data_IF_193288104429
#
_entry.id   IF_193288104429
#
_cell.length_a   1.000
_cell.length_b   1.000
_cell.length_c   1.000
_cell.angle_alpha   90.00
_cell.angle_beta   90.00
_cell.angle_gamma   90.00
#
_symmetry.space_group_name_H-M   'P 1'
#
loop_
_entity.id
_entity.type
_entity.pdbx_description
1 polymer ?
#
# COMPACT_ATOMS: atom_id res chain seq x y z
N UNK A 1 -28.83 41.12 19.67
CA UNK A 1 -27.98 40.48 17.99
C UNK A 1 -26.71 39.57 18.28
N UNK A 2 -27.78 38.31 18.16
CA UNK A 2 -27.16 36.74 18.39
C UNK A 2 -26.35 36.57 17.12
N UNK A 3 -25.28 36.71 16.47
CA UNK A 3 -24.28 35.91 15.23
C UNK A 3 -24.48 34.76 15.04
N UNK A 4 -24.76 34.14 14.26
CA UNK A 4 -25.15 32.61 13.94
C UNK A 4 -23.83 31.97 14.12
N UNK A 5 -23.14 31.88 15.48
CA UNK A 5 -21.96 30.68 15.51
C UNK A 5 -22.44 29.07 15.23
N UNK A 6 -23.80 28.68 14.90
CA UNK A 6 -23.55 27.51 14.96
C UNK A 6 -23.74 26.94 14.08
N UNK A 7 -23.93 27.91 12.50
CA UNK A 7 -23.77 27.45 11.19
C UNK A 7 -22.49 27.47 10.81
N UNK A 8 -21.39 28.36 10.97
CA UNK A 8 -19.99 28.21 9.91
C UNK A 8 -19.63 27.39 11.30
N UNK A 9 -19.62 26.76 11.94
CA UNK A 9 -19.35 25.91 12.85
C UNK A 9 -19.34 24.32 11.88
N UNK A 10 -20.52 24.07 11.98
CA UNK A 10 -20.95 23.14 11.52
C UNK A 10 -20.77 22.59 10.06
N UNK A 11 -21.07 23.98 9.38
CA UNK A 11 -19.86 23.89 7.79
C UNK A 11 -17.97 23.98 7.84
N UNK A 12 -17.53 24.46 8.41
CA UNK A 12 -16.37 23.96 8.86
C UNK A 12 -15.87 22.65 9.05
N UNK A 13 -16.59 22.33 10.20
CA UNK A 13 -16.40 20.83 10.54
C UNK A 13 -16.71 19.87 9.06
N UNK A 14 -18.11 19.82 8.84
CA UNK A 14 -18.13 19.20 7.42
C UNK A 14 -16.70 19.65 6.00
N UNK A 15 -16.73 20.29 5.98
CA UNK A 15 -15.41 20.73 5.12
C UNK A 15 -13.95 20.19 5.63
N UNK A 16 -13.81 20.06 6.90
CA UNK A 16 -12.81 19.48 7.23
C UNK A 16 -12.78 17.93 7.38
N UNK A 17 -13.95 17.28 7.36
CA UNK A 17 -14.09 15.95 7.41
C UNK A 17 -13.73 15.47 5.76
N UNK A 18 -14.45 16.01 4.82
CA UNK A 18 -14.57 15.85 3.49
C UNK A 18 -13.47 16.16 3.05
N UNK A 19 -12.20 17.03 3.77
CA UNK A 19 -11.28 16.85 2.84
C UNK A 19 -10.29 16.00 3.75
N UNK A 20 -10.20 15.06 5.04
CA UNK A 20 -9.21 14.71 5.39
C UNK A 20 -10.19 13.01 4.55
N UNK A 21 -11.31 12.61 4.01
CA UNK A 21 -11.40 11.89 3.13
C UNK A 21 -11.01 11.61 2.21
N UNK A 22 -11.07 12.98 1.45
CA UNK A 22 -10.24 12.75 0.26
C UNK A 22 -8.48 12.77 -0.08
N UNK A 23 -8.03 13.41 1.08
CA UNK A 23 -6.83 13.27 1.04
C UNK A 23 -6.26 12.51 1.34
N UNK A 24 -6.63 11.13 2.74
CA UNK A 24 -6.84 9.74 2.65
C UNK A 24 -7.09 8.70 1.51
N UNK A 25 -8.28 8.89 0.67
CA UNK A 25 -8.30 8.01 -0.49
C UNK A 25 -7.21 8.61 -1.50
N UNK A 26 -6.74 9.14 -2.19
CA UNK A 26 -6.14 10.26 -2.97
C UNK A 26 -4.39 9.63 -2.43
N UNK A 27 -4.24 9.90 -1.05
CA UNK A 27 -2.95 9.84 -0.84
C UNK A 27 -2.17 7.93 -0.39
N UNK A 28 -2.81 7.27 -1.13
CA UNK A 28 -2.43 6.03 -1.55
C UNK A 28 -1.43 5.79 -2.85
N UNK A 29 -0.26 5.25 -2.36
CA UNK A 29 0.25 4.57 -0.81
C UNK A 29 0.67 4.98 0.14
N UNK A 30 0.64 5.12 1.00
CA UNK A 30 0.56 6.30 2.49
C UNK A 30 2.09 6.61 2.40
N UNK A 31 2.56 8.11 2.53
CA UNK A 31 3.84 8.56 3.10
C UNK A 31 4.89 7.61 3.52
N UNK A 32 5.87 7.09 3.15
CA UNK A 32 7.00 6.53 3.28
C UNK A 32 8.28 7.19 4.17
N UNK A 33 9.10 6.52 5.07
CA UNK A 33 10.17 7.55 5.70
C UNK A 33 11.05 7.52 4.22
N UNK A 34 12.12 8.47 4.33
CA UNK A 34 12.56 8.51 3.56
C UNK A 34 13.72 7.07 3.36
N UNK A 35 14.17 6.64 4.23
CA UNK A 35 14.47 5.29 4.26
C UNK A 35 13.74 4.32 5.60
N UNK A 36 14.63 3.25 5.73
CA UNK A 36 14.26 1.89 5.95
C UNK A 36 13.70 2.58 7.41
N UNK A 37 13.00 2.19 8.62
CA UNK A 37 12.87 2.33 9.71
C UNK A 37 12.10 1.28 10.64
N UNK A 38 11.95 1.54 11.91
CA UNK A 38 12.00 0.64 12.96
C UNK A 38 10.44 1.32 13.33
N UNK A 39 9.34 0.46 13.21
CA UNK A 39 7.81 1.19 14.22
C UNK A 39 8.17 0.52 15.62
N UNK A 40 8.34 1.53 16.42
CA UNK A 40 8.46 1.05 17.98
C UNK A 40 7.23 1.99 18.41
N UNK A 41 6.93 0.65 18.88
CA UNK A 41 4.85 1.09 19.32
C UNK A 41 4.32 1.76 18.54
N UNK A 42 4.29 3.19 18.61
CA UNK A 42 3.59 4.23 16.92
C UNK A 42 4.23 5.16 16.63
N UNK A 43 5.80 5.17 16.62
CA UNK A 43 6.54 6.09 16.42
C UNK A 43 7.82 5.42 15.43
N UNK A 44 8.10 6.08 14.34
CA UNK A 44 8.79 5.68 13.34
C UNK A 44 10.13 6.25 13.65
N UNK A 45 11.27 5.15 13.57
CA UNK A 45 12.48 5.61 13.69
C UNK A 45 13.37 4.91 12.72
N UNK A 46 13.68 6.03 11.80
CA UNK A 46 14.68 6.00 10.71
C UNK A 46 15.82 5.07 10.73
N UNK A 47 16.79 4.52 10.28
CA UNK A 47 17.96 4.04 10.01
C UNK A 47 18.33 4.29 8.10
N UNK A 48 19.71 3.90 8.63
CA UNK A 48 20.69 3.55 7.38
C UNK A 48 20.21 2.38 6.47
N UNK A 49 19.68 1.89 5.28
CA UNK A 49 19.25 0.68 5.07
C UNK A 49 20.12 -0.28 4.76
N UNK A 50 21.67 -0.02 4.23
CA UNK A 50 22.80 -0.61 4.14
C UNK A 50 23.06 -1.48 6.27
N UNK A 51 22.17 -0.67 6.69
CA UNK A 51 22.73 -1.58 8.14
C UNK A 51 21.74 -2.08 8.60
N UNK A 52 20.75 -2.61 8.05
CA UNK A 52 19.88 -4.23 8.29
C UNK A 52 21.06 -5.21 7.96
N UNK A 53 21.35 -6.08 9.32
CA UNK A 53 21.89 -6.99 9.55
C UNK A 53 21.01 -8.51 9.64
N UNK A 54 19.41 -8.17 9.37
CA UNK A 54 18.40 -9.21 9.83
C UNK A 54 18.18 -8.86 11.34
N UNK A 55 17.26 -10.03 11.61
CA UNK A 55 17.12 -9.91 13.15
C UNK A 55 18.02 -9.94 14.20
N UNK A 56 19.26 -10.99 14.61
CA UNK A 56 20.33 -11.45 14.73
C UNK A 56 21.00 -9.88 15.42
N UNK A 57 20.36 -9.10 13.74
CA UNK A 57 21.78 -7.74 13.94
C UNK A 57 20.60 -6.09 14.38
N UNK A 58 19.71 -6.40 14.39
CA UNK A 58 18.91 -5.31 14.85
C UNK A 58 19.21 -4.60 16.57
N UNK A 59 19.43 -5.41 17.47
CA UNK A 59 19.48 -4.36 18.50
C UNK A 59 20.70 -3.54 18.25
N UNK A 60 22.10 -3.92 17.75
CA UNK A 60 22.77 -3.20 16.82
C UNK A 60 22.88 -1.87 16.18
N UNK A 61 21.49 -1.54 15.82
CA UNK A 61 20.84 -0.74 15.06
C UNK A 61 21.19 0.89 15.60
N UNK A 62 21.53 1.60 14.64
CA UNK A 62 20.98 3.40 15.55
C UNK A 62 20.16 4.03 14.17
N UNK A 63 19.47 4.17 15.56
CA UNK A 63 18.22 4.82 14.64
C UNK A 63 18.00 6.00 14.93
N UNK A 64 17.08 6.89 13.90
CA UNK A 64 16.70 8.22 14.70
C UNK A 64 15.28 8.59 14.20
N UNK A 65 14.72 9.09 15.21
CA UNK A 65 12.99 9.59 15.22
C UNK A 65 12.54 10.30 14.36
N UNK A 66 11.66 9.77 13.09
CA UNK A 66 10.99 10.77 12.15
C UNK A 66 10.78 12.10 12.46
N UNK A 67 11.52 13.16 11.77
CA UNK A 67 11.11 14.03 12.27
C UNK A 67 11.73 14.91 13.46
N UNK A 68 12.36 13.96 14.21
CA UNK A 68 13.51 14.60 15.26
C UNK A 68 14.74 15.06 15.33
N UNK A 69 14.91 15.38 14.19
CA UNK A 69 16.71 15.74 13.89
C UNK A 69 17.37 14.83 13.71
N UNK A 70 18.42 14.93 13.63
CA UNK A 70 19.41 13.93 13.27
C UNK A 70 20.13 13.43 14.45
N UNK A 71 19.74 13.75 15.78
CA UNK A 71 20.10 12.19 17.32
C UNK A 71 19.57 10.93 16.63
N UNK A 72 20.73 10.80 16.89
CA UNK A 72 21.11 8.99 16.50
C UNK A 72 20.67 8.65 17.77
N UNK A 73 20.17 7.05 18.11
CA UNK A 73 19.63 6.30 19.47
C UNK A 73 20.28 5.05 18.87
N UNK A 74 20.61 4.06 20.22
CA UNK A 74 20.62 2.90 19.93
C UNK A 74 19.08 2.54 20.19
N UNK A 75 19.09 1.39 19.60
CA UNK A 75 17.78 0.53 19.86
C UNK A 75 17.11 0.44 21.48
N UNK A 76 18.06 0.27 22.16
CA UNK A 76 17.34 -0.02 23.95
C UNK A 76 17.14 1.45 24.10
N UNK A 77 17.94 2.63 23.78
CA UNK A 77 17.06 4.01 23.98
C UNK A 77 16.29 4.44 23.63
N UNK A 78 15.75 4.04 22.16
CA UNK A 78 14.52 4.49 21.25
C UNK A 78 13.45 3.48 21.77
N UNK A 79 13.62 2.47 22.34
CA UNK A 79 12.48 1.35 22.98
C UNK A 79 12.36 2.21 24.68
N UNK A 80 13.17 2.31 25.18
CA UNK A 80 13.11 3.11 26.71
C UNK A 80 12.42 4.60 26.49
N UNK A 81 12.60 5.16 25.52
CA UNK A 81 12.48 6.51 25.03
C UNK A 81 10.62 6.32 24.81
N UNK A 82 10.19 5.18 24.54
CA UNK A 82 8.45 4.89 24.05
C UNK A 82 8.15 4.04 25.14
N UNK A 83 9.09 3.76 26.40
CA UNK A 83 8.64 3.13 27.66
C UNK A 83 8.07 1.55 27.34
N UNK A 84 9.21 1.15 26.21
CA UNK A 84 9.06 -0.43 26.10
C UNK A 84 9.93 -1.34 26.62
N UNK A 85 9.45 -2.54 27.28
CA UNK A 85 10.51 -3.68 27.67
C UNK A 85 9.83 -4.34 26.79
N UNK A 86 11.17 -4.61 25.41
CA UNK A 86 11.13 -5.33 24.14
C UNK A 86 12.20 -5.98 24.17
N UNK A 87 12.19 -7.65 23.58
CA UNK A 87 13.18 -8.69 23.54
C UNK A 87 12.73 -8.94 22.07
N UNK A 88 14.12 -9.30 21.38
CA UNK A 88 13.56 -9.33 19.97
C UNK A 88 13.48 -11.05 20.17
N UNK A 89 12.66 -11.27 19.09
CA UNK A 89 12.04 -12.61 18.71
C UNK A 89 13.19 -12.90 18.18
N UNK A 90 13.76 -14.45 18.21
CA UNK A 90 14.67 -15.53 17.15
C UNK A 90 14.58 -15.44 15.92
N UNK A 91 12.80 -15.49 15.48
CA UNK A 91 12.39 -15.31 14.35
C UNK A 91 11.73 -14.30 13.94
N UNK A 92 11.92 -13.44 12.45
CA UNK A 92 10.95 -13.08 11.96
C UNK A 92 10.68 -13.07 10.43
N UNK A 93 9.92 -12.77 10.51
CA UNK A 93 9.06 -13.31 8.74
C UNK A 93 9.22 -12.08 8.19
N UNK A 94 9.89 -12.12 6.83
CA UNK A 94 9.76 -11.25 6.07
C UNK A 94 8.59 -11.09 5.42
N UNK A 95 7.86 -10.03 4.91
CA UNK A 95 6.79 -9.79 4.28
C UNK A 95 6.48 -8.67 3.84
N UNK A 96 6.49 -8.95 2.08
CA UNK A 96 6.26 -7.37 1.25
C UNK A 96 5.21 -7.11 1.71
N UNK A 97 5.84 -5.46 1.69
CA UNK A 97 4.87 -4.24 1.85
C UNK A 97 5.15 -3.82 0.71
N UNK A 98 3.91 -4.23 -0.20
CA UNK A 98 3.66 -3.81 -1.93
C UNK A 98 3.00 -2.22 -1.59
N UNK A 99 2.25 -2.08 -0.49
CA UNK A 99 1.08 -1.12 -0.60
C UNK A 99 1.48 0.00 0.93
N UNK A 100 -0.10 0.08 1.44
CA UNK A 100 -0.21 0.80 2.33
C UNK A 100 0.66 0.44 3.61
N UNK A 101 1.05 -1.09 3.89
CA UNK A 101 1.81 -1.76 4.87
C UNK A 101 3.16 -1.30 4.77
N UNK A 102 3.73 -0.71 4.12
CA UNK A 102 5.53 0.32 4.22
C UNK A 102 4.65 1.45 4.75
N UNK A 103 3.82 2.32 4.37
CA UNK A 103 3.16 3.11 5.38
C UNK A 103 3.16 3.09 6.88
N UNK A 104 4.00 3.90 7.83
CA UNK A 104 3.99 3.89 9.48
C UNK A 104 2.44 4.23 10.02
N UNK A 105 2.07 5.28 9.25
CA UNK A 105 0.57 6.03 9.87
C UNK A 105 -0.66 4.60 9.22
N UNK A 106 -0.22 3.66 8.59
CA UNK A 106 -1.02 2.20 8.40
C UNK A 106 -0.70 1.47 9.27
N UNK A 107 0.66 1.19 9.62
CA UNK A 107 0.76 -0.21 10.62
C UNK A 107 0.21 0.59 12.06
N UNK A 108 0.26 1.77 12.13
CA UNK A 108 -0.39 2.09 13.60
C UNK A 108 -1.84 2.02 13.86
N UNK A 109 -2.02 2.32 12.67
CA UNK A 109 -3.97 1.60 12.55
C UNK A 109 -4.38 0.24 12.67
N UNK A 110 -3.47 -0.67 12.06
CA UNK A 110 -3.24 -2.00 12.60
C UNK A 110 -3.12 -2.52 13.44
N UNK A 111 -2.03 -1.75 14.79
CA UNK A 111 -1.47 -2.30 15.62
C UNK A 111 -1.75 -0.88 16.54
N UNK A 112 -3.08 -0.36 16.84
CA UNK A 112 -3.35 0.40 18.13
C UNK A 112 -3.05 -0.07 19.49
N UNK A 113 -2.73 1.24 20.79
CA UNK A 113 -2.64 0.61 21.84
C UNK A 113 -3.41 -0.34 22.90
N UNK A 114 -4.67 0.03 22.28
CA UNK A 114 -5.87 -1.23 22.92
C UNK A 114 -5.58 -2.30 22.45
N UNK A 115 -4.94 -3.22 21.34
CA UNK A 115 -4.46 -4.11 21.09
C UNK A 115 -3.55 -4.86 21.49
N UNK A 116 -2.37 -3.72 21.10
CA UNK A 116 -1.15 -3.87 21.56
C UNK A 116 -0.64 -2.84 22.66
N UNK A 117 -1.19 -3.31 23.97
CA UNK A 117 -0.43 -2.19 25.53
C UNK A 117 0.99 -1.75 25.59
N UNK A 118 1.74 -3.30 25.48
CA UNK A 118 2.94 -3.16 25.98
C UNK A 118 4.45 -2.96 23.98
N UNK A 119 2.70 -2.24 23.29
CA UNK A 119 4.03 -1.81 22.23
C UNK A 119 4.09 -2.94 21.07
N UNK A 120 4.59 -2.50 19.63
CA UNK A 120 4.73 -3.43 18.90
C UNK A 120 6.14 -3.04 18.23
N UNK A 121 7.15 -3.96 17.93
CA UNK A 121 8.09 -3.57 17.24
C UNK A 121 7.99 -4.10 15.67
N UNK A 122 8.35 -3.53 14.69
CA UNK A 122 7.81 -3.81 13.40
C UNK A 122 9.07 -3.09 12.23
N UNK A 123 10.40 -3.67 12.38
CA UNK A 123 11.50 -3.21 11.12
C UNK A 123 10.64 -3.17 9.92
N UNK A 124 10.93 -2.27 9.15
CA UNK A 124 10.47 -1.49 7.69
C UNK A 124 11.70 -1.18 6.69
N UNK A 125 11.83 -2.56 5.66
CA UNK A 125 13.41 -2.46 5.43
C UNK A 125 13.10 -2.16 4.00
N UNK A 126 13.58 -0.98 3.40
CA UNK A 126 13.87 -0.26 1.88
C UNK A 126 14.45 -1.70 1.23
N UNK A 127 13.55 -2.24 -0.28
CA UNK A 127 14.08 -3.46 -0.62
C UNK A 127 13.94 -3.22 -2.41
N UNK A 128 15.05 -3.89 -2.77
CA UNK A 128 14.57 -4.08 -4.64
C UNK A 128 13.56 -5.73 -5.00
N UNK A 129 12.80 -5.73 -6.17
CA UNK A 129 12.46 -7.39 -6.26
C UNK A 129 12.25 -6.96 -7.72
N UNK A 130 12.82 -8.23 -8.11
CA UNK A 130 13.20 -8.45 -9.36
C UNK A 130 11.97 -9.45 -10.29
N UNK A 131 12.13 -8.58 -11.06
CA UNK A 131 11.04 -9.45 -11.75
C UNK A 131 9.36 -9.45 -11.17
N UNK A 132 9.10 -8.32 -10.37
CA UNK A 132 8.08 -8.31 -10.32
C UNK A 132 7.68 -6.84 -10.71
N UNK A 133 5.82 -6.17 -10.78
CA UNK A 133 5.87 -4.88 -10.20
C UNK A 133 4.69 -4.84 -9.61
N UNK A 134 4.26 -3.31 -8.83
CA UNK A 134 2.71 -3.49 -8.24
C UNK A 134 2.17 -2.84 -8.80
N UNK A 135 0.95 -3.24 -8.90
CA UNK A 135 -0.24 -3.12 -10.16
C UNK A 135 -1.42 -3.30 -8.75
N UNK A 136 -2.87 -2.13 -9.36
CA UNK A 136 -4.06 -2.04 -8.95
C UNK A 136 -4.63 -3.25 -8.47
N UNK A 137 -5.30 -3.67 -7.62
CA UNK A 137 -6.24 -4.51 -7.17
C UNK A 137 -7.40 -4.56 -7.61
N UNK A 138 -8.47 -5.31 -8.39
CA UNK A 138 -9.91 -4.89 -8.59
C UNK A 138 -10.46 -4.38 -7.16
N UNK A 139 -10.41 -3.96 -6.33
CA UNK A 139 -10.57 -3.34 -5.13
C UNK A 139 -10.92 -1.98 -5.42
N UNK A 140 -12.08 -1.18 -4.49
CA UNK A 140 -11.99 0.34 -3.93
C UNK A 140 -12.19 -0.15 -2.21
N UNK A 141 -11.46 0.58 -1.52
CA UNK A 141 -11.23 0.52 -0.39
C UNK A 141 -12.02 0.94 0.61
N UNK A 142 -12.48 0.35 2.09
CA UNK A 142 -13.42 1.51 2.94
C UNK A 142 -13.13 2.80 3.16
N UNK A 143 -11.80 3.37 2.12
CA UNK A 143 -11.08 4.55 2.73
C UNK A 143 -11.23 5.03 1.06
N UNK A 144 -11.72 4.71 0.19
CA UNK A 144 -11.98 4.96 -0.95
C UNK A 144 -10.67 4.86 -1.66
N UNK A 145 -9.85 4.87 -1.65
CA UNK A 145 -8.29 3.96 -2.31
C UNK A 145 -8.89 2.58 -3.22
N UNK A 146 -7.90 3.08 -4.46
CA UNK A 146 -7.95 1.83 -5.31
C UNK A 146 -6.95 0.78 -5.04
N UNK A 147 -6.66 -0.44 -4.58
CA UNK A 147 -5.31 -0.93 -3.59
C UNK A 147 -4.52 -1.33 -4.09
N UNK A 148 -3.54 -2.01 -3.71
CA UNK A 148 -2.68 -2.61 -4.57
C UNK A 148 -2.33 -3.98 -4.37
N UNK A 149 -1.82 -5.05 -5.06
CA UNK A 149 -1.32 -6.36 -5.63
C UNK A 149 -0.31 -6.41 -6.41
N UNK A 150 0.31 -7.92 -6.02
CA UNK A 150 1.71 -7.58 -6.77
C UNK A 150 1.48 -8.15 -7.87
N UNK A 151 2.11 -8.47 -9.28
CA UNK A 151 2.12 -9.02 -10.51
C UNK A 151 3.19 -9.13 -11.07
N UNK A 152 3.38 -10.73 -11.18
CA UNK A 152 5.15 -10.76 -12.03
C UNK A 152 5.05 -10.31 -13.51
N UNK A 153 6.00 -9.85 -13.55
CA UNK A 153 7.01 -8.78 -14.77
C UNK A 153 8.14 -8.94 -15.04
N UNK A 154 8.32 -10.17 -15.80
CA UNK A 154 10.00 -10.52 -15.94
C UNK A 154 10.57 -9.13 -16.27
N UNK A 155 12.14 -9.00 -15.62
CA UNK A 155 12.99 -7.75 -16.39
C UNK A 155 12.35 -6.40 -15.76
N UNK A 156 11.56 -6.22 -14.72
CA UNK A 156 10.86 -5.27 -13.78
C UNK A 156 11.65 -5.21 -12.78
N UNK A 157 12.12 -4.03 -11.99
CA UNK A 157 12.75 -4.09 -10.96
C UNK A 157 12.09 -2.97 -9.89
N UNK A 158 11.17 -3.51 -8.88
CA UNK A 158 10.23 -2.53 -8.26
C UNK A 158 11.26 -1.91 -6.59
N UNK A 159 11.16 -0.97 -6.83
CA UNK A 159 11.16 -0.74 -5.50
C UNK A 159 9.90 -0.47 -4.13
N UNK A 160 10.34 -2.05 -3.13
CA UNK A 160 9.42 -1.97 -2.05
C UNK A 160 9.69 -1.43 -0.92
N UNK A 161 9.52 -2.33 0.56
CA UNK A 161 9.66 -2.45 1.90
C UNK A 161 9.32 -3.37 2.45
N UNK A 162 10.22 -4.30 2.95
CA UNK A 162 10.13 -5.52 4.00
C UNK A 162 9.73 -5.31 5.36
N UNK A 163 8.34 -5.64 6.07
CA UNK A 163 8.45 -5.76 7.18
C UNK A 163 8.82 -6.89 7.59
N UNK A 164 9.52 -6.84 8.56
CA UNK A 164 9.44 -8.20 9.28
C UNK A 164 8.73 -8.04 10.83
N UNK A 165 8.03 -9.09 10.64
CA UNK A 165 7.45 -9.32 11.72
C UNK A 165 7.85 -10.97 12.66
N UNK A 166 7.47 -10.51 14.11
CA UNK A 166 7.20 -11.98 14.73
C UNK A 166 6.32 -12.49 14.98
N UNK A 167 6.12 -13.28 15.18
CA UNK A 167 4.89 -14.35 15.10
C UNK A 167 3.47 -13.61 15.58
N UNK A 168 3.31 -12.79 16.46
CA UNK A 168 1.94 -12.12 17.31
C UNK A 168 1.51 -11.12 16.68
N UNK A 169 2.77 -9.78 16.02
CA UNK A 169 2.37 -8.93 14.49
C UNK A 169 2.14 -9.69 13.25
N UNK A 170 2.53 -10.66 13.26
CA UNK A 170 2.28 -11.92 11.55
C UNK A 170 1.05 -12.10 11.83
N UNK A 171 0.42 -12.81 12.61
CA UNK A 171 -0.74 -13.37 13.28
C UNK A 171 -2.05 -12.13 13.04
N UNK A 172 -1.76 -10.92 13.61
CA UNK A 172 -2.58 -9.90 13.79
C UNK A 172 -2.40 -9.58 12.27
N UNK A 173 -1.40 -9.09 11.56
CA UNK A 173 -1.26 -8.68 10.21
C UNK A 173 -2.62 -9.36 9.26
N UNK A 174 -2.60 -10.76 9.07
CA UNK A 174 -2.78 -11.73 8.63
C UNK A 174 -4.30 -11.19 9.10
N UNK A 175 -5.39 -10.70 9.90
CA UNK A 175 -6.85 -10.37 10.36
C UNK A 175 -6.85 -9.44 9.70
N UNK A 176 -6.30 -8.23 9.09
CA UNK A 176 -6.10 -6.90 8.43
C UNK A 176 -6.61 -7.06 7.22
N UNK A 177 -6.17 -8.09 5.78
CA UNK A 177 -6.14 -8.20 4.84
C UNK A 177 -7.32 -8.92 4.67
N UNK A 178 -7.94 -9.22 4.73
CA UNK A 178 -9.35 -9.58 4.23
C UNK A 178 -9.50 -10.29 2.80
N UNK A 179 -9.28 -9.35 2.03
CA UNK A 179 -9.41 -10.13 0.06
C UNK A 179 -8.32 -10.62 0.04
N UNK A 180 -7.55 -10.53 0.73
CA UNK A 180 -6.12 -11.36 -0.33
C UNK A 180 -6.08 -12.50 0.62
N UNK A 181 -4.87 -13.73 -0.41
CA UNK A 181 -4.40 -14.35 -0.05
C UNK A 181 -3.23 -14.07 0.46
N UNK A 182 -2.74 -15.09 1.13
CA UNK A 182 -1.18 -15.05 1.69
C UNK A 182 -0.65 -16.39 1.24
N UNK A 183 0.29 -15.71 0.36
CA UNK A 183 1.15 -16.52 -0.30
C UNK A 183 2.76 -16.68 0.10
N UNK A 184 3.66 -17.29 0.04
CA UNK A 184 4.55 -17.65 0.11
C UNK A 184 5.34 -17.21 -1.80
N UNK A 185 6.43 -16.56 -1.51
CA UNK A 185 7.24 -16.84 -3.22
C UNK A 185 8.60 -17.62 -2.71
N UNK A 186 8.92 -18.07 -3.61
CA UNK A 186 9.99 -18.82 -3.30
C UNK A 186 10.97 -18.39 -4.97
N UNK A 187 12.38 -18.93 -4.84
CA UNK A 187 12.59 -18.37 -6.13
C UNK A 187 13.16 -17.17 -6.68
N UNK A 188 12.58 -16.11 -5.67
CA UNK A 188 12.68 -14.95 -6.26
C UNK A 188 13.70 -14.27 -6.01
N UNK A 189 14.22 -12.80 -6.56
CA UNK A 189 15.15 -12.21 -6.18
C UNK A 189 14.93 -10.72 -5.50
N UNK A 190 15.00 -10.48 -4.21
CA UNK A 190 14.73 -9.71 -3.28
C UNK A 190 15.86 -9.36 -2.55
N UNK A 191 16.60 -7.79 -3.05
CA UNK A 191 17.40 -7.37 -2.26
C UNK A 191 17.37 -6.43 -1.21
N UNK A 192 17.46 -6.75 0.10
CA UNK A 192 17.41 -6.00 1.59
C UNK A 192 18.19 -4.86 1.56
N UNK A 193 17.89 -3.79 1.93
CA UNK A 193 18.93 -2.49 2.68
C UNK A 193 19.07 -2.03 1.54
N UNK A 194 18.56 -1.74 0.53
CA UNK A 194 18.81 -0.68 -1.12
C UNK A 194 17.96 -0.03 -1.35
N UNK A 195 17.71 1.27 -2.13
CA UNK A 195 16.96 1.66 -3.01
C UNK A 195 17.05 1.33 -3.99
N UNK A 196 16.06 1.30 -5.11
CA UNK A 196 16.43 1.56 -6.45
C UNK A 196 17.48 2.31 -6.93
N UNK A 197 17.55 3.56 -6.55
CA UNK A 197 18.26 4.38 -6.88
C UNK A 197 19.99 3.72 -6.86
N UNK A 198 20.06 3.38 -5.55
CA UNK A 198 21.11 2.76 -4.63
C UNK A 198 21.65 1.81 -5.76
N UNK A 199 20.44 1.16 -6.33
CA UNK A 199 20.86 -0.23 -6.77
C UNK A 199 21.21 -0.32 -8.42
N UNK A 200 20.97 0.80 -9.44
CA UNK A 200 21.43 1.34 -10.25
C UNK A 200 22.58 1.92 -10.23
N UNK A 201 22.77 2.40 -9.47
CA UNK A 201 24.32 3.32 -8.96
C UNK A 201 25.28 2.37 -8.53
N UNK A 202 24.72 0.40 -8.12
CA UNK A 202 25.73 -0.32 -8.40
C UNK A 202 25.66 -0.02 -6.31
N UNK A 203 24.94 -0.06 -5.75
CA UNK A 203 25.23 0.20 -4.07
C UNK A 203 25.17 -1.73 -4.37
N UNK A 204 25.68 -1.94 -3.24
CA UNK A 204 25.29 -3.72 -2.33
C UNK A 204 23.92 -3.53 -1.73
N UNK A 205 23.41 -4.68 -1.82
CA UNK A 205 22.50 -4.97 -0.60
C UNK A 205 22.82 -5.32 0.97
N UNK A 206 22.47 -4.53 1.77
CA UNK A 206 22.69 -5.68 3.18
C UNK A 206 22.47 -7.10 2.75
N UNK A 207 21.37 -7.91 2.09
CA UNK A 207 21.22 -9.13 2.39
C UNK A 207 20.24 -9.35 1.12
N UNK A 208 20.08 -10.86 0.79
CA UNK A 208 19.64 -11.20 -0.17
C UNK A 208 18.85 -11.99 -0.18
N UNK A 209 17.36 -11.90 -0.17
CA UNK A 209 16.20 -13.43 -0.09
C UNK A 209 16.10 -13.61 -0.98
N UNK A 210 15.64 -15.23 -1.21
CA UNK A 210 15.21 -16.45 -1.89
C UNK A 210 13.63 -16.24 -2.17
N UNK A 211 13.11 -16.07 -0.61
CA UNK A 211 11.53 -15.98 -0.39
C UNK A 211 11.28 -14.99 0.69
N UNK A 212 9.98 -14.70 0.54
CA UNK A 212 8.75 -13.79 1.18
C UNK A 212 7.63 -14.30 0.99
N UNK A 213 7.12 -13.66 2.11
CA UNK A 213 5.40 -13.95 2.25
C UNK A 213 5.45 -12.42 1.29
N UNK A 214 4.10 -12.62 0.96
CA UNK A 214 3.17 -11.17 0.26
C UNK A 214 1.61 -11.58 0.14
N UNK A 215 0.72 -10.78 0.36
CA UNK A 215 -0.58 -10.50 0.36
C UNK A 215 -0.86 -10.31 -1.35
N UNK A 216 -1.71 -11.36 -1.93
CA UNK A 216 -2.04 -10.68 -2.96
C UNK A 216 -3.19 -10.80 -3.30
N UNK A 217 -3.86 -10.45 -3.90
CA UNK A 217 -5.20 -10.08 -4.11
C UNK A 217 -6.23 -11.09 -4.57
N UNK A 218 -6.82 -11.50 -4.45
CA UNK A 218 -7.50 -13.06 -4.62
C UNK A 218 -8.38 -13.22 -5.94
N UNK A 219 -8.13 -12.00 -6.82
CA UNK A 219 -8.57 -11.66 -8.06
C UNK A 219 -7.14 -11.57 -9.01
N UNK A 220 -5.86 -11.18 -8.42
CA UNK A 220 -4.84 -10.27 -9.01
C UNK A 220 -4.90 -9.12 -9.39
N UNK A 221 -4.09 -9.05 -10.52
CA UNK A 221 -4.33 -7.44 -10.42
C UNK A 221 -5.31 -6.94 -12.03
N UNK A 222 -6.23 -5.85 -12.06
CA UNK A 222 -7.46 -5.17 -12.48
C UNK A 222 -6.18 -5.03 -14.16
N UNK A 223 -7.08 -5.01 -14.98
CA UNK A 223 -6.70 -4.88 -16.27
C UNK A 223 -7.92 -3.64 -16.85
N UNK A 224 -7.10 -2.94 -17.46
CA UNK A 224 -7.51 -1.93 -18.60
C UNK A 224 -6.63 -1.65 -19.45
N UNK A 225 -7.07 -0.75 -20.40
CA UNK A 225 -7.18 -0.95 -22.29
C UNK A 225 -6.10 0.55 -22.04
N UNK A 226 -5.23 0.59 -21.51
CA UNK A 226 -4.60 1.75 -20.77
C UNK A 226 -3.57 1.50 -22.02
N UNK A 227 -3.47 2.68 -23.03
CA UNK A 227 -2.34 2.31 -24.33
C UNK A 227 -2.45 1.30 -25.13
N UNK A 228 -3.41 0.59 -25.23
CA UNK A 228 -3.70 -0.54 -26.50
C UNK A 228 -4.75 -1.27 -25.44
N UNK A 229 -4.28 -3.00 -25.94
CA UNK A 229 -4.62 -3.77 -25.27
C UNK A 229 -4.79 -3.89 -23.88
N UNK A 230 -6.13 -4.95 -22.87
CA UNK A 230 -5.96 -4.60 -21.84
C UNK A 230 -4.67 -5.53 -21.24
N UNK A 231 -4.24 -4.48 -20.30
CA UNK A 231 -3.02 -5.12 -19.33
C UNK A 231 -3.33 -4.75 -17.96
N UNK A 232 -2.58 -4.78 -16.63
CA UNK A 232 -2.42 -4.90 -15.60
C UNK A 232 -2.19 -3.38 -15.65
N UNK A 233 -3.00 -2.64 -14.85
CA UNK A 233 -2.18 -1.00 -14.25
C UNK A 233 -1.17 -1.04 -13.10
N UNK A 234 0.11 -0.38 -13.21
CA UNK A 234 1.01 -0.27 -12.22
C UNK A 234 0.77 1.04 -11.69
N UNK A 235 0.99 0.68 -10.16
CA UNK A 235 1.08 1.75 -9.38
C UNK A 235 2.21 2.69 -9.86
N UNK A 236 1.82 4.28 -9.78
CA UNK A 236 3.18 4.78 -10.80
C UNK A 236 3.70 5.45 -9.49
N UNK A 237 3.08 5.70 -8.28
CA UNK A 237 3.66 5.87 -6.90
C UNK A 237 4.76 4.73 -6.31
N UNK A 238 5.24 3.97 -6.67
CA UNK A 238 5.98 2.97 -6.42
C UNK A 238 7.36 3.15 -7.49
N UNK A 239 8.14 3.02 -7.37
CA UNK A 239 8.97 3.79 -8.02
C UNK A 239 9.47 2.52 -8.76
N UNK A 240 9.73 2.17 -10.21
CA UNK A 240 10.33 0.74 -11.03
C UNK A 240 11.08 0.72 -11.90
N UNK A 241 11.99 0.00 -12.01
CA UNK A 241 13.00 0.16 -13.34
C UNK A 241 12.47 -0.77 -14.45
N UNK A 242 12.68 -0.59 -15.90
CA UNK A 242 12.27 -1.28 -16.81
C UNK A 242 10.55 -1.47 -16.80
N UNK A 243 9.96 -0.84 -15.80
CA UNK A 243 8.32 -1.13 -15.98
C UNK A 243 7.57 -1.04 -17.07
N UNK A 244 7.00 -2.29 -17.25
CA UNK A 244 6.32 -3.15 -18.75
C UNK A 244 4.85 -2.47 -19.12
N UNK A 245 4.08 -2.34 -16.92
CA UNK A 245 2.93 -2.28 -17.56
C UNK A 245 2.66 -0.42 -17.68
N UNK A 246 1.66 -0.09 -18.27
CA UNK A 246 1.06 1.42 -17.94
C UNK A 246 0.98 1.94 -16.54
N UNK A 247 1.79 2.61 -16.09
CA UNK A 247 1.46 3.16 -14.98
C UNK A 247 0.06 4.21 -14.62
N UNK A 248 -0.71 4.32 -13.45
CA UNK A 248 -1.40 5.23 -13.30
C UNK A 248 -1.06 5.72 -11.63
N UNK A 249 -1.04 7.15 -11.34
CA UNK A 249 -0.93 7.58 -10.45
C UNK A 249 -2.82 7.26 -9.38
N UNK A 250 -2.27 7.32 -8.29
CA UNK A 250 -3.86 6.95 -7.36
C UNK A 250 -5.57 7.49 -7.83
N UNK A 251 -4.78 9.34 -8.18
CA UNK A 251 -6.15 9.94 -8.68
C UNK A 251 -6.26 9.53 -10.07
N UNK A 252 -5.23 9.23 -10.86
CA UNK A 252 -5.75 9.23 -12.41
C UNK A 252 -6.43 7.75 -12.39
N UNK A 253 -6.01 7.11 -11.15
CA UNK A 253 -6.57 5.75 -11.49
C UNK A 253 -8.16 5.32 -11.02
N UNK A 254 -8.62 6.10 -10.18
CA UNK A 254 -9.61 6.71 -9.55
C UNK A 254 -10.42 7.26 -10.77
N UNK A 255 -10.14 8.16 -11.54
CA UNK A 255 -10.91 9.11 -12.38
C UNK A 255 -10.99 7.35 -13.16
N UNK A 256 -10.20 6.85 -13.69
CA UNK A 256 -10.38 5.93 -14.61
C UNK A 256 -11.41 4.84 -14.65
N UNK A 257 -11.69 4.51 -13.13
CA UNK A 257 -12.68 3.21 -12.70
C UNK A 257 -13.82 4.30 -12.42
N UNK A 258 -13.80 5.49 -12.31
CA UNK A 258 -15.12 6.75 -12.24
C UNK A 258 -15.40 6.46 -13.90
N UNK A 259 -14.77 6.82 -14.73
CA UNK A 259 -15.10 6.27 -15.90
C UNK A 259 -15.69 5.12 -16.86
N UNK A 260 -14.66 4.25 -16.45
CA UNK A 260 -14.98 2.64 -16.65
C UNK A 260 -16.07 1.85 -15.86
N UNK A 261 -16.96 2.95 -14.69
CA UNK A 261 -18.00 2.14 -13.66
C UNK A 261 -18.90 2.64 -14.24
N UNK A 262 -18.98 4.30 -15.22
CA UNK A 262 -20.29 4.61 -15.13
C UNK A 262 -21.00 5.07 -14.12
N UNK A 263 -21.67 6.38 -14.71
CA UNK A 263 -22.41 7.21 -13.36
C UNK A 263 -23.74 6.92 -13.34
N UNK A 264 -24.27 5.70 -13.58
CA UNK A 264 -25.82 5.89 -13.20
C UNK A 264 -26.22 3.92 -13.35
N UNK A 265 -26.77 3.63 -11.90
CA UNK A 265 -27.51 2.61 -12.31
C UNK A 265 -28.32 1.86 -13.37
N UNK A 266 -29.02 2.99 -13.80
CA UNK A 266 -29.98 2.56 -14.91
C UNK A 266 -29.24 2.59 -16.21
N UNK A 267 -27.55 2.95 -16.61
CA UNK A 267 -27.45 2.44 -17.51
C UNK A 267 -26.26 0.66 -17.66
N UNK A 268 -26.90 0.11 -16.53
CA UNK A 268 -25.90 -1.30 -16.31
C UNK A 268 -25.93 -2.57 -17.82
N UNK A 269 -25.68 -1.85 -19.13
CA UNK A 269 -25.43 -2.32 -19.95
C UNK A 269 -24.32 -1.59 -21.14
N UNK A 270 -23.57 -1.18 -20.64
CA UNK A 270 -22.70 -0.55 -21.64
C UNK A 270 -21.23 -1.37 -21.06
N UNK A 271 -21.24 -2.62 -21.96
CA UNK A 271 -19.81 -3.63 -21.94
C UNK A 271 -18.72 -2.89 -21.61
N UNK A 272 -17.85 -3.10 -20.89
CA UNK A 272 -16.79 -2.90 -20.48
C UNK A 272 -15.05 -3.10 -21.75
N UNK A 273 -15.60 -3.02 -23.17
CA UNK A 273 -15.42 -2.95 -24.47
C UNK A 273 -15.43 -1.53 -24.85
N UNK A 274 -16.76 -0.78 -24.54
CA UNK A 274 -16.70 0.83 -25.19
C UNK A 274 -15.98 1.48 -24.09
N UNK A 275 -14.94 1.70 -23.52
CA UNK A 275 -13.69 2.24 -23.51
C UNK A 275 -13.09 3.18 -24.58
N UNK A 276 -13.47 4.59 -24.34
CA UNK A 276 -12.47 5.50 -24.76
C UNK A 276 -10.91 5.03 -24.84
N UNK A 277 -10.73 4.92 -25.92
CA UNK A 277 -9.09 5.26 -26.07
C UNK A 277 -8.49 6.49 -25.05
N UNK A 278 -7.51 5.57 -23.86
CA UNK A 278 -7.22 6.27 -22.53
C UNK A 278 -6.53 7.45 -23.33
N UNK A 279 -6.46 8.47 -22.53
CA UNK A 279 -5.28 9.64 -23.28
C UNK A 279 -4.26 9.48 -22.93
N UNK A 280 -3.39 9.58 -24.40
CA UNK A 280 -1.94 8.86 -24.24
C UNK A 280 -0.65 9.58 -23.76
N UNK A 281 -1.29 10.92 -23.02
CA UNK A 281 -0.35 11.67 -22.40
C UNK A 281 -0.62 12.23 -21.09
N UNK A 282 0.62 12.73 -20.18
CA UNK A 282 0.43 12.87 -18.81
C UNK A 282 0.14 14.48 -18.87
N UNK A 283 -0.32 15.14 -20.21
CA UNK A 283 -0.94 16.65 -20.08
C UNK A 283 -2.05 16.48 -19.88
N UNK A 284 -3.06 15.98 -20.01
CA UNK A 284 -4.38 15.31 -19.99
C UNK A 284 -4.69 15.24 -18.37
N UNK A 285 -3.82 15.00 -17.40
CA UNK A 285 -3.82 14.40 -16.04
C UNK A 285 -4.31 15.55 -14.60
N UNK A 286 -3.82 16.99 -15.34
CA UNK A 286 -4.55 17.99 -14.49
C UNK A 286 -5.95 18.04 -14.55
N UNK A 287 -6.59 17.18 -15.39
CA UNK A 287 -8.18 17.27 -15.32
C UNK A 287 -8.73 16.96 -14.19
N UNK A 288 -8.22 15.56 -13.24
CA UNK A 288 -8.91 14.85 -12.12
C UNK A 288 -8.66 15.51 -11.01
N UNK A 289 -7.67 16.46 -10.30
CA UNK A 289 -7.29 17.03 -9.19
C UNK A 289 -8.07 17.97 -8.31
N UNK A 290 -8.51 18.59 -10.07
CA UNK A 290 -9.64 19.48 -9.27
C UNK A 290 -11.03 19.18 -10.10
N UNK A 291 -11.41 17.88 -9.96
CA UNK A 291 -13.00 17.61 -10.75
C UNK A 291 -13.62 17.56 -9.42
N UNK A 292 -14.76 18.30 -8.97
CA UNK A 292 -15.35 17.98 -8.19
C UNK A 292 -16.63 16.76 -8.15
N UNK A 293 -16.58 15.79 -9.84
CA UNK A 293 -17.53 14.98 -9.94
C UNK A 293 -16.35 13.84 -9.53
N UNK A 294 -15.34 14.02 -9.16
CA UNK A 294 -14.43 13.05 -9.16
C UNK A 294 -14.38 12.69 -7.70
N UNK A 295 -14.41 14.24 -6.66
CA UNK A 295 -14.70 14.21 -5.17
C UNK A 295 -15.78 13.72 -5.04
N UNK A 296 -17.04 13.82 -5.38
CA UNK A 296 -18.50 13.32 -5.20
C UNK A 296 -18.11 11.76 -5.21
N UNK A 297 -17.26 11.05 -6.36
CA UNK A 297 -17.43 9.81 -6.73
C UNK A 297 -16.76 8.98 -5.23
N UNK A 298 -15.39 9.44 -5.17
CA UNK A 298 -14.47 9.32 -4.16
C UNK A 298 -15.74 9.41 -2.78
N UNK A 299 -15.91 10.29 -2.38
CA UNK A 299 -17.05 10.46 -1.35
C UNK A 299 -18.09 9.27 -1.02
N UNK A 300 -18.74 9.38 -2.28
CA UNK A 300 -19.80 8.24 -2.58
C UNK A 300 -19.46 6.77 -2.39
N UNK A 301 -17.99 6.50 -2.63
CA UNK A 301 -17.26 5.26 -2.20
C UNK A 301 -17.08 5.13 -1.44
N UNK A 302 -16.94 6.21 -0.18
CA UNK A 302 -16.30 5.95 0.97
C UNK A 302 -17.45 5.98 2.24
N UNK A 303 -18.90 6.84 1.65
CA UNK A 303 -20.26 6.69 2.72
C UNK A 303 -21.02 5.91 2.55
N UNK A 304 -20.75 5.24 1.03
CA UNK A 304 -21.78 3.98 0.86
C UNK A 304 -21.30 2.94 0.45
N UNK A 305 -21.21 1.46 1.38
CA UNK A 305 -20.78 0.69 0.88
C UNK A 305 -21.74 0.25 0.03
N UNK A 306 -22.95 -0.20 0.16
CA UNK A 306 -23.53 -0.77 -0.96
C UNK A 306 -23.16 -0.38 -2.66
N UNK A 307 -23.11 0.71 -2.80
CA UNK A 307 -22.57 1.57 -3.94
C UNK A 307 -21.12 0.67 -4.08
N UNK A 308 -20.36 1.11 -3.02
CA UNK A 308 -19.09 0.79 -3.51
C UNK A 308 -18.61 -0.99 -3.65
N UNK A 309 -19.70 -1.43 -2.49
CA UNK A 309 -19.70 -3.23 -3.53
C UNK A 309 -20.49 -3.52 -4.91
N UNK A 310 -21.24 -3.03 -5.05
CA UNK A 310 -22.06 -2.81 -6.38
C UNK A 310 -20.93 -2.51 -7.60
N UNK A 311 -19.58 -2.07 -7.41
CA UNK A 311 -18.76 -2.25 -8.71
C UNK A 311 -17.90 -3.86 -8.25
N UNK A 312 -17.60 -4.05 -7.70
CA UNK A 312 -16.75 -5.56 -7.25
C UNK A 312 -16.98 -6.24 -8.36
N UNK A 313 -17.96 -7.22 -8.68
CA UNK A 313 -18.06 -7.76 -9.76
C UNK A 313 -17.93 -7.55 -11.33
N UNK A 314 -17.93 -6.06 -11.39
CA UNK A 314 -17.51 -5.68 -12.51
C UNK A 314 -15.71 -5.39 -12.67
N UNK A 315 -15.34 -5.46 -11.60
CA UNK A 315 -14.01 -4.88 -11.16
C UNK A 315 -13.15 -5.92 -11.51
N UNK A 316 -13.96 -6.85 -10.81
CA UNK A 316 -13.15 -8.72 -10.85
C UNK A 316 -13.44 -8.91 -12.52
N UNK A 317 -14.35 -8.98 -13.22
CA UNK A 317 -14.69 -9.71 -14.50
C UNK A 317 -13.25 -8.89 -15.29
N UNK A 318 -12.68 -7.94 -14.63
CA UNK A 318 -11.69 -6.71 -15.67
C UNK A 318 -10.14 -7.91 -15.16
N UNK A 319 -10.23 -8.72 -13.78
CA UNK A 319 -8.98 -8.90 -13.36
C UNK A 319 -8.36 -10.29 -14.13
N UNK A 320 -6.87 -10.04 -13.74
CA UNK A 320 -6.33 -10.74 -13.98
C UNK A 320 -5.25 -12.03 -12.94
N UNK A 321 -6.04 -13.31 -12.32
CA UNK A 321 -5.02 -13.89 -11.54
C UNK A 321 -3.90 -13.76 -11.47
N UNK A 322 -2.60 -13.41 -10.14
CA UNK A 322 -1.78 -13.95 -10.06
C UNK A 322 -0.93 -15.09 -10.49
N UNK A 323 0.32 -14.92 -11.12
CA UNK A 323 0.72 -16.33 -11.98
C UNK A 323 2.26 -15.60 -11.62
N UNK A 324 2.56 -16.67 -10.84
CA UNK A 324 4.36 -17.25 -10.77
C UNK A 324 4.34 -18.47 -10.37
N UNK A 325 5.36 -19.30 -10.85
CA UNK A 325 5.55 -20.67 -10.68
C UNK A 325 6.51 -20.96 -9.10
N UNK A 326 7.07 -19.83 -8.87
CA UNK A 326 7.25 -20.28 -7.08
C UNK A 326 6.31 -19.35 -6.12
N UNK A 327 5.41 -19.44 -6.53
CA UNK A 327 4.29 -18.87 -5.70
C UNK A 327 3.40 -20.22 -4.86
N UNK A 328 3.06 -20.25 -3.55
CA UNK A 328 2.48 -21.18 -2.79
C UNK A 328 1.35 -20.65 -2.01
N UNK A 329 0.10 -20.70 -2.75
CA UNK A 329 -1.08 -19.90 -1.76
C UNK A 329 -0.93 -20.94 -0.71
N UNK A 330 -0.88 -20.18 0.66
CA UNK A 330 -1.08 -20.85 1.82
C UNK A 330 -2.09 -20.35 2.53
N UNK A 331 -2.73 -19.64 2.78
CA UNK A 331 -4.33 -18.94 3.07
C UNK A 331 -4.85 -18.42 2.45
N UNK A 332 -6.30 -18.24 1.84
CA UNK A 332 -7.15 -16.78 2.13
C UNK A 332 -7.73 -16.35 3.33
N UNK A 333 -7.66 -15.15 3.44
CA UNK A 333 -7.70 -14.60 4.62
C UNK A 333 -9.04 -13.53 4.77
N UNK A 334 -9.87 -14.32 3.93
CA UNK A 334 -11.80 -14.12 3.95
C UNK A 334 -12.12 -13.70 2.81
N UNK A 335 -12.96 -13.03 2.26
CA UNK A 335 -13.26 -12.64 0.84
C UNK A 335 -13.32 -11.24 0.23
N UNK A 336 -13.65 -10.97 -0.77
CA UNK A 336 -13.48 -10.11 -2.17
C UNK A 336 -14.61 -9.07 -1.18
N UNK A 337 -15.72 -9.24 -0.35
CA UNK A 337 -16.62 -8.25 -0.06
C UNK A 337 -15.84 -8.10 1.42
N UNK A 338 -14.91 -8.21 2.05
CA UNK A 338 -14.63 -8.49 3.71
C UNK A 338 -14.82 -6.97 3.69
N UNK A 339 -15.22 -6.20 4.75
CA UNK A 339 -15.12 -4.86 5.36
C UNK A 339 -13.55 -5.03 5.89
N UNK A 340 -13.04 -5.94 6.27
CA UNK A 340 -11.52 -6.12 6.52
C UNK A 340 -10.55 -5.06 6.19
N UNK A 341 -10.21 -5.01 4.92
CA UNK A 341 -9.77 -4.11 3.61
C UNK A 341 -9.55 -2.70 4.41
N UNK A 342 -8.98 -2.70 5.59
CA UNK A 342 -8.82 -1.35 6.33
C UNK A 342 -7.45 -0.39 6.68
#
# INVERSE_FOLDING_TARGET
>A
MALPVGRALRTAVVCSDRRAKLERARGYPYARPPSSYALIRHTPYCFEDRLWLGAGGFETLRVSKLGGGSVELRIDEALGAEGMAWTASSSWTPVLAIGSNAGHSQLCRKYPTDLFPDGVVIPVVRSVLHDFDVCYAPIITSYGSVAATLQHSPGTAVELFVTFLDDAALAHMHKTEGAYDLQELSGIKLEIGTSLEGWMRGAQPATTLSSALTYVHQHGAVRLPCGGAKSPVALEEINAEKRRFHSLSQVEMQGALRFCLGHHEEEAGAELKDLPHWPKSTADTKLWKDDIELDDWILRNIDDEAVRKAYLPRLVATAHAFQFSGAVKLASLGDMYSANVK
#
